data_IF_223844810959
#
_entry.id   IF_223844810959
#
_cell.length_a   1.000
_cell.length_b   1.000
_cell.length_c   1.000
_cell.angle_alpha   90.00
_cell.angle_beta   90.00
_cell.angle_gamma   90.00
#
_symmetry.space_group_name_H-M   'P 1'
#
loop_
_entity.id
_entity.type
_entity.pdbx_description
1 polymer ?
#
# COMPACT_ATOMS: atom_id res chain seq x y z
N UNK A 1 2.49 -9.29 25.03
CA UNK A 1 2.52 -9.17 23.97
C UNK A 1 0.89 -8.44 23.87
N UNK A 2 1.26 -7.24 23.24
CA UNK A 2 0.04 -6.61 22.53
C UNK A 2 -0.77 -7.19 22.02
N UNK A 3 -2.11 -7.39 22.19
CA UNK A 3 -3.12 -7.87 20.85
C UNK A 3 -3.68 -6.78 20.72
N UNK A 4 -3.81 -6.20 20.04
CA UNK A 4 -4.32 -5.15 19.74
C UNK A 4 -5.84 -5.66 19.26
N UNK A 5 -7.10 -5.68 19.85
CA UNK A 5 -8.11 -5.77 19.38
C UNK A 5 -9.13 -4.97 18.66
N UNK A 6 -8.93 -4.95 17.27
CA UNK A 6 -9.70 -3.52 16.99
C UNK A 6 -11.23 -3.70 16.88
N UNK A 7 -11.66 -3.42 16.93
CA UNK A 7 -13.49 -3.05 16.61
C UNK A 7 -13.68 -3.34 15.35
N UNK A 8 -14.62 -4.54 14.84
CA UNK A 8 -14.47 -4.84 13.48
C UNK A 8 -15.40 -3.81 12.89
N UNK A 9 -16.21 -3.18 13.84
CA UNK A 9 -17.00 -1.94 12.98
C UNK A 9 -16.14 -1.04 12.55
N UNK A 10 -15.38 -0.72 13.03
CA UNK A 10 -14.23 0.43 12.65
C UNK A 10 -12.94 0.38 11.40
N UNK A 11 -12.70 -1.48 11.96
CA UNK A 11 -12.31 -1.80 10.50
C UNK A 11 -13.08 -1.74 9.30
N UNK A 12 -14.52 -2.30 9.43
CA UNK A 12 -14.90 -2.02 8.08
C UNK A 12 -15.42 -0.48 7.71
N UNK A 13 -15.31 -0.14 8.91
CA UNK A 13 -15.32 1.80 8.18
C UNK A 13 -14.40 2.04 7.26
N UNK A 14 -13.17 1.98 8.42
CA UNK A 14 -11.95 2.32 7.58
C UNK A 14 -11.35 1.49 6.24
N UNK A 15 -11.94 0.20 5.96
CA UNK A 15 -12.03 -0.99 4.69
C UNK A 15 -12.89 0.18 3.71
N UNK A 16 -13.87 0.36 4.12
CA UNK A 16 -15.23 1.52 3.49
C UNK A 16 -14.62 2.86 2.57
N UNK A 17 -13.99 3.63 3.90
CA UNK A 17 -13.24 4.90 3.05
C UNK A 17 -12.04 4.40 2.45
N UNK A 18 -11.36 3.42 2.43
CA UNK A 18 -10.02 3.15 1.94
C UNK A 18 -10.78 2.98 0.25
N UNK A 19 -11.67 2.02 0.34
CA UNK A 19 -12.33 1.56 -1.10
C UNK A 19 -13.17 3.07 -1.78
N UNK A 20 -13.55 3.58 -1.70
CA UNK A 20 -14.20 4.97 -1.97
C UNK A 20 -13.04 6.15 -2.52
N UNK A 21 -11.95 5.78 -1.51
CA UNK A 21 -10.80 6.76 -1.84
C UNK A 21 -10.13 6.10 -3.12
N UNK A 22 -9.93 5.01 -3.28
CA UNK A 22 -9.18 4.35 -4.00
C UNK A 22 -9.99 4.33 -5.52
N UNK A 23 -11.85 4.07 -5.36
CA UNK A 23 -12.41 4.31 -6.85
C UNK A 23 -12.55 5.64 -6.95
N UNK A 24 -12.12 6.54 -6.21
CA UNK A 24 -12.09 7.89 -6.67
C UNK A 24 -10.84 8.48 -7.42
N UNK A 25 -9.99 7.64 -7.26
CA UNK A 25 -8.50 7.87 -8.21
C UNK A 25 -8.56 6.91 -9.01
N UNK A 26 -9.31 5.74 -8.77
CA UNK A 26 -9.02 4.76 -10.16
C UNK A 26 -10.18 5.58 -11.24
N UNK A 27 -10.93 6.09 -10.58
CA UNK A 27 -11.85 6.99 -12.47
C UNK A 27 -11.10 7.74 -12.70
N UNK A 28 -10.32 8.36 -12.44
CA UNK A 28 -9.30 9.45 -12.83
C UNK A 28 -8.28 8.83 -13.90
N UNK A 29 -8.11 7.28 -12.93
CA UNK A 29 -6.88 7.24 -14.01
C UNK A 29 -7.77 6.26 -15.48
N UNK A 30 -8.39 6.01 -15.20
CA UNK A 30 -9.44 4.94 -16.09
C UNK A 30 -9.47 6.49 -17.35
N UNK A 31 -10.05 7.80 -16.42
CA UNK A 31 -10.27 8.48 -18.15
C UNK A 31 -9.01 8.93 -18.60
N UNK A 32 -7.77 8.21 -18.50
CA UNK A 32 -6.69 8.21 -19.34
C UNK A 32 -6.08 7.07 -20.07
N UNK A 33 -7.17 6.00 -20.11
CA UNK A 33 -7.31 5.31 -20.75
C UNK A 33 -6.40 3.78 -19.81
N UNK A 34 -6.31 3.93 -19.11
CA UNK A 34 -5.45 3.15 -17.92
C UNK A 34 -6.77 1.91 -17.39
N UNK A 35 -6.34 0.69 -17.34
CA UNK A 35 -6.78 -0.27 -16.48
C UNK A 35 -6.43 -0.19 -15.24
N UNK A 36 -7.95 0.05 -14.53
CA UNK A 36 -6.81 0.18 -12.74
C UNK A 36 -7.95 -0.59 -12.21
N UNK A 37 -7.29 -1.71 -11.66
CA UNK A 37 -8.01 -2.61 -10.54
C UNK A 37 -7.98 -2.24 -8.92
N UNK A 38 -8.46 -1.71 -8.00
CA UNK A 38 -8.74 -1.46 -6.38
C UNK A 38 -8.96 -2.61 -5.88
N UNK A 39 -8.17 -2.70 -4.87
CA UNK A 39 -8.41 -3.57 -3.60
C UNK A 39 -8.23 -3.32 -2.20
N UNK A 40 -8.40 -3.80 -1.37
CA UNK A 40 -8.37 -3.08 0.15
C UNK A 40 -8.51 -4.24 0.68
N UNK A 41 -7.12 -4.75 1.59
CA UNK A 41 -6.70 -5.73 2.19
C UNK A 41 -6.07 -5.55 3.37
N UNK A 42 -6.30 -6.12 5.09
CA UNK A 42 -6.00 -5.68 6.42
C UNK A 42 -5.39 -7.32 6.48
N UNK A 43 -4.40 -6.80 6.57
CA UNK A 43 -3.11 -7.88 7.01
C UNK A 43 -1.63 -6.99 8.43
N UNK A 44 -1.58 -7.89 9.02
CA UNK A 44 -1.20 -7.49 10.49
C UNK A 44 0.55 -7.37 9.98
N UNK A 45 0.40 -7.51 8.77
CA UNK A 45 1.96 -7.48 8.20
C UNK A 45 1.47 -6.92 6.59
N UNK A 46 1.82 -5.54 6.67
CA UNK A 46 1.33 -4.65 5.54
C UNK A 46 2.19 -5.42 4.07
N UNK A 47 3.57 -5.22 4.38
CA UNK A 47 4.47 -5.94 3.49
C UNK A 47 4.07 -7.03 2.94
N UNK A 48 4.33 -7.76 3.91
CA UNK A 48 4.04 -9.35 2.94
C UNK A 48 2.41 -9.12 2.49
N UNK A 49 1.56 -8.36 2.63
CA UNK A 49 0.52 -8.81 1.92
C UNK A 49 0.52 -8.15 0.83
N UNK A 50 1.71 -7.11 0.50
CA UNK A 50 1.88 -6.16 -0.44
C UNK A 50 2.28 -7.49 -1.96
N UNK A 51 3.30 -8.29 -1.53
CA UNK A 51 4.09 -8.60 -1.81
C UNK A 51 3.49 -9.89 -2.63
N UNK A 52 2.37 -10.75 -1.57
CA UNK A 52 1.49 -11.65 -2.03
C UNK A 52 0.59 -11.31 -3.32
N UNK A 53 0.07 -9.95 -3.20
CA UNK A 53 -0.78 -9.41 -4.15
C UNK A 53 0.36 -9.14 -5.34
N UNK A 54 1.72 -9.14 -5.25
CA UNK A 54 1.98 -8.95 -6.46
C UNK A 54 2.46 -9.77 -7.25
N UNK A 55 3.07 -10.95 -6.50
CA UNK A 55 3.02 -12.33 -7.06
C UNK A 55 1.72 -12.92 -7.56
N UNK A 56 0.68 -12.86 -6.89
CA UNK A 56 -0.50 -13.26 -7.53
C UNK A 56 -1.28 -13.22 -8.60
N UNK A 57 -0.82 -11.19 -8.79
CA UNK A 57 -1.16 -10.55 -9.46
C UNK A 57 -0.06 -10.64 -10.93
N UNK A 58 1.10 -11.54 -10.70
CA UNK A 58 2.06 -11.06 -11.85
C UNK A 58 2.35 -9.76 -12.07
N UNK A 59 2.69 -9.30 -11.32
CA UNK A 59 2.79 -7.56 -11.24
C UNK A 59 4.20 -7.68 -12.22
N UNK A 60 4.63 -6.35 -12.58
CA UNK A 60 5.56 -6.30 -13.60
C UNK A 60 7.00 -5.43 -12.79
N UNK A 61 6.50 -4.37 -11.77
CA UNK A 61 6.72 -3.85 -10.75
C UNK A 61 5.91 -3.44 -9.59
N UNK A 62 6.41 -3.32 -8.74
CA UNK A 62 5.63 -2.10 -7.75
C UNK A 62 6.15 -1.17 -7.21
N UNK A 63 4.72 -0.34 -7.56
CA UNK A 63 5.45 1.30 -6.89
C UNK A 63 4.67 1.67 -5.69
N UNK A 64 5.64 2.57 -5.12
CA UNK A 64 4.96 2.57 -3.59
C UNK A 64 5.44 3.68 -2.89
N UNK A 65 4.62 4.29 -2.49
CA UNK A 65 5.36 5.80 -1.36
C UNK A 65 6.12 5.36 0.15
N UNK A 66 7.08 6.14 0.41
CA UNK A 66 7.64 6.39 1.68
C UNK A 66 6.56 7.63 2.52
N UNK A 67 7.10 7.18 3.36
CA UNK A 67 6.02 8.19 4.75
C UNK A 67 6.93 9.42 4.15
N UNK A 68 5.91 10.62 4.03
CA UNK A 68 6.56 11.40 3.77
C UNK A 68 6.06 12.40 5.18
N UNK A 69 5.99 12.05 6.27
CA UNK A 69 6.07 12.33 7.93
C UNK A 69 7.05 13.39 8.22
N UNK A 70 6.49 14.16 8.57
CA UNK A 70 7.67 15.20 9.23
C UNK A 70 8.15 14.51 10.77
N UNK A 71 9.75 14.45 10.34
CA UNK A 71 10.78 13.64 11.48
C UNK A 71 11.03 12.80 10.79
N UNK A 72 10.90 12.06 9.73
CA UNK A 72 11.45 10.68 9.66
C UNK A 72 12.81 11.17 8.93
N UNK A 73 14.27 10.70 9.09
CA UNK A 73 14.39 11.57 8.01
C UNK A 73 14.63 10.72 7.46
N UNK A 74 15.61 11.40 6.07
CA UNK A 74 15.74 10.76 5.02
C UNK A 74 16.69 9.21 4.22
N UNK A 75 17.13 8.78 5.62
CA UNK A 75 17.63 7.58 5.11
C UNK A 75 17.01 6.18 5.66
N UNK A 76 15.79 6.67 6.63
CA UNK A 76 14.78 5.89 7.43
C UNK A 76 13.95 5.49 6.08
N UNK A 77 14.05 3.80 6.07
CA UNK A 77 12.62 3.39 5.32
C UNK A 77 11.63 2.95 6.10
N UNK A 78 10.11 2.88 6.17
CA UNK A 78 9.18 2.23 6.85
C UNK A 78 9.49 1.09 6.76
N UNK A 79 8.94 0.49 7.78
CA UNK A 79 8.81 -1.29 8.03
C UNK A 79 8.36 -1.55 6.43
N UNK A 80 7.09 -1.80 6.45
CA UNK A 80 6.96 -1.83 4.82
C UNK A 80 7.55 -2.04 3.51
N UNK A 81 8.36 -0.79 3.61
CA UNK A 81 9.51 -0.50 2.27
C UNK A 81 10.48 -1.71 2.64
N UNK A 82 10.98 -1.71 3.54
CA UNK A 82 11.83 -2.22 3.97
C UNK A 82 11.93 -3.96 3.50
N UNK A 83 10.90 -4.37 4.31
CA UNK A 83 9.98 -5.88 3.90
C UNK A 83 9.45 -5.75 2.85
N UNK A 84 9.67 -4.64 1.45
CA UNK A 84 8.84 -5.07 0.52
C UNK A 84 9.85 -4.92 -0.69
N UNK A 85 11.16 -4.66 -0.11
CA UNK A 85 12.52 -4.08 -0.67
C UNK A 85 13.26 -5.82 -0.30
N UNK A 86 13.12 -5.94 0.50
CA UNK A 86 13.75 -7.62 1.00
C UNK A 86 12.93 -8.64 0.05
N UNK A 87 11.82 -8.89 -0.11
CA UNK A 87 11.25 -10.11 -0.72
C UNK A 87 10.66 -9.70 -2.32
N UNK A 88 11.02 -8.37 -2.95
CA UNK A 88 10.27 -8.46 -4.11
C UNK A 88 11.47 -9.26 -5.05
N UNK A 89 10.64 -9.90 -5.93
CA UNK A 89 10.87 -10.76 -7.44
C UNK A 89 11.36 -9.52 -8.61
N UNK A 90 10.37 -8.12 -8.28
CA UNK A 90 10.00 -7.44 -9.40
C UNK A 90 10.91 -6.38 -8.93
N UNK A 91 11.19 -5.31 -9.99
CA UNK A 91 11.67 -4.10 -9.80
C UNK A 91 10.48 -3.33 -8.68
N UNK A 92 11.30 -2.25 -8.07
CA UNK A 92 10.46 -1.71 -6.92
C UNK A 92 10.74 -0.02 -6.77
N UNK A 93 9.88 0.96 -7.14
CA UNK A 93 9.25 2.21 -7.62
C UNK A 93 9.46 2.63 -6.02
N UNK A 94 10.11 3.40 -5.26
CA UNK A 94 9.77 4.41 -4.44
C UNK A 94 9.93 5.49 -4.45
N UNK A 95 8.62 6.15 -4.23
CA UNK A 95 8.73 7.97 -4.17
C UNK A 95 8.29 8.32 -2.77
N UNK A 96 9.06 9.49 -2.86
CA UNK A 96 8.89 10.32 -1.03
C UNK A 96 8.09 11.34 -1.16
N UNK A 97 6.96 11.43 -0.98
CA UNK A 97 6.23 13.07 -1.89
C UNK A 97 7.11 13.93 -1.04
N UNK A 98 6.80 15.21 -1.54
CA UNK A 98 7.56 16.05 -0.97
C UNK A 98 6.74 16.75 0.46
N UNK A 99 7.49 17.43 1.45
CA UNK A 99 6.99 17.61 2.48
C UNK A 99 5.93 19.14 2.73
#
# INVERSE_FOLDING_TARGET
PHTVQMNQGLVEEACESARDYLEARAERMRHRDLEVDTGVFVDAQPGRGILREAEERSCDFIAMSTHGRKGLTRAILGSTSDKVLRGTRVPVLLYRPPE
#
